data_IF_940692675880
#
_entry.id   IF_940692675880
#
_cell.length_a   1.000
_cell.length_b   1.000
_cell.length_c   1.000
_cell.angle_alpha   90.00
_cell.angle_beta   90.00
_cell.angle_gamma   90.00
#
_symmetry.space_group_name_H-M   'P 1'
#
loop_
_entity.id
_entity.type
_entity.pdbx_description
1 polymer ?
#
# COMPACT_ATOMS: atom_id res chain seq x y z
N UNK A 1 18.09 37.64 -57.83
CA UNK A 1 18.21 36.29 -57.41
C UNK A 1 18.89 35.60 -55.75
N UNK A 2 18.75 36.71 -54.82
CA UNK A 2 19.75 36.34 -53.55
C UNK A 2 18.49 36.92 -52.34
N UNK A 3 17.23 37.43 -52.64
CA UNK A 3 16.13 37.52 -51.82
C UNK A 3 15.41 35.97 -50.94
N UNK A 4 15.37 35.19 -51.94
CA UNK A 4 13.96 34.30 -51.93
C UNK A 4 14.90 33.10 -50.74
N UNK A 5 15.79 33.17 -50.75
CA UNK A 5 16.29 31.50 -50.35
C UNK A 5 16.04 31.84 -48.56
N UNK A 6 16.23 33.25 -48.03
CA UNK A 6 16.46 32.88 -46.96
C UNK A 6 14.91 33.12 -45.83
N UNK A 7 13.47 32.87 -46.85
CA UNK A 7 12.20 32.65 -46.26
C UNK A 7 11.55 31.60 -45.96
N UNK A 8 12.29 30.09 -46.71
CA UNK A 8 12.03 29.41 -47.30
C UNK A 8 13.06 28.66 -45.64
N UNK A 9 14.19 28.89 -45.43
CA UNK A 9 14.99 27.96 -44.16
C UNK A 9 14.35 28.96 -42.98
N UNK A 10 13.73 29.68 -42.74
CA UNK A 10 12.23 30.52 -41.24
C UNK A 10 11.27 29.28 -41.20
N UNK A 11 10.85 28.72 -42.86
CA UNK A 11 9.48 27.97 -42.44
C UNK A 11 9.82 26.18 -42.00
N UNK A 12 11.48 25.88 -42.32
CA UNK A 12 11.37 24.63 -41.95
C UNK A 12 12.22 24.61 -40.23
N UNK A 13 13.04 25.57 -40.23
CA UNK A 13 12.96 25.29 -38.84
C UNK A 13 11.81 25.68 -37.94
N UNK A 14 10.77 26.44 -38.30
CA UNK A 14 9.56 26.51 -37.56
C UNK A 14 8.28 25.62 -37.45
N UNK A 15 8.94 24.82 -38.20
CA UNK A 15 8.04 23.36 -38.17
C UNK A 15 8.83 21.99 -37.29
N UNK A 16 10.23 22.44 -37.15
CA UNK A 16 10.85 21.15 -36.41
C UNK A 16 10.51 21.41 -35.16
N UNK A 17 10.45 22.97 -34.56
CA UNK A 17 9.97 23.39 -33.11
C UNK A 17 8.91 22.95 -32.93
N UNK A 18 8.00 22.83 -33.45
CA UNK A 18 6.37 22.45 -33.31
C UNK A 18 6.15 20.69 -33.31
N UNK A 19 7.34 20.38 -33.76
CA UNK A 19 7.06 18.45 -33.75
C UNK A 19 7.89 17.89 -32.44
N UNK A 20 8.49 18.86 -31.61
CA UNK A 20 9.33 18.62 -30.55
C UNK A 20 8.86 19.01 -29.21
N UNK A 21 7.28 19.11 -29.35
CA UNK A 21 6.32 19.31 -28.08
C UNK A 21 4.96 18.45 -28.04
N UNK A 22 6.00 16.91 -28.25
CA UNK A 22 5.06 15.87 -27.72
C UNK A 22 6.15 14.50 -27.66
N UNK A 23 6.58 15.10 -26.59
CA UNK A 23 7.08 13.33 -25.31
C UNK A 23 7.79 14.28 -24.40
N UNK A 24 7.24 15.16 -23.50
CA UNK A 24 7.59 15.46 -21.84
C UNK A 24 6.45 14.45 -21.26
N UNK A 25 6.41 13.42 -21.67
CA UNK A 25 5.74 12.23 -20.60
C UNK A 25 6.14 12.50 -18.89
N UNK A 26 5.30 13.94 -18.28
CA UNK A 26 5.81 14.00 -17.13
C UNK A 26 6.51 12.79 -16.16
N UNK A 27 7.67 12.45 -15.90
CA UNK A 27 8.08 11.82 -14.76
C UNK A 27 7.71 12.17 -13.25
N UNK A 28 6.10 12.52 -13.35
CA UNK A 28 5.36 13.31 -12.41
C UNK A 28 4.17 12.08 -11.86
N UNK A 29 4.67 11.93 -10.85
CA UNK A 29 3.54 11.06 -9.94
C UNK A 29 2.21 10.32 -11.06
N UNK A 30 2.74 8.92 -11.74
CA UNK A 30 1.65 8.03 -12.03
C UNK A 30 0.86 7.70 -10.96
N UNK A 31 -0.59 7.70 -10.66
CA UNK A 31 -1.28 7.27 -9.84
C UNK A 31 -1.33 6.14 -9.33
N UNK A 32 -1.68 5.79 -8.35
CA UNK A 32 -1.60 4.43 -7.62
C UNK A 32 -2.42 4.15 -8.52
N UNK A 33 -2.38 2.26 -8.61
CA UNK A 33 -3.66 1.42 -9.24
C UNK A 33 -3.19 0.15 -8.33
N UNK A 34 -4.53 -0.76 -8.30
CA UNK A 34 -4.63 -1.98 -7.93
C UNK A 34 -3.30 -2.53 -8.18
N UNK A 35 -3.03 -3.06 -9.36
CA UNK A 35 -1.65 -3.48 -10.42
C UNK A 35 -0.65 -3.07 -9.46
N UNK A 36 0.03 -2.25 -8.81
CA UNK A 36 1.11 -1.42 -8.37
C UNK A 36 1.63 -2.91 -6.75
N UNK A 37 2.75 -2.73 -7.04
CA UNK A 37 3.11 -4.07 -5.67
C UNK A 37 2.21 -3.75 -4.40
N UNK A 38 2.58 -2.77 -3.94
CA UNK A 38 2.20 -2.00 -2.48
C UNK A 38 0.60 -2.59 -2.30
N UNK A 39 -0.26 -2.41 -3.47
CA UNK A 39 -1.54 -2.54 -3.52
C UNK A 39 -1.93 -4.17 -3.65
N UNK A 40 -1.24 -4.39 -4.92
CA UNK A 40 -1.33 -5.86 -4.93
C UNK A 40 -1.35 -7.27 -3.57
N UNK A 41 -0.05 -6.59 -3.19
CA UNK A 41 0.55 -7.60 -1.92
C UNK A 41 -0.20 -6.94 -1.03
N UNK A 42 -0.35 -6.00 -0.43
CA UNK A 42 -1.20 -5.67 0.67
C UNK A 42 -2.39 -5.91 0.47
N UNK A 43 -3.76 -5.94 -0.59
CA UNK A 43 -4.75 -6.66 -0.83
C UNK A 43 -4.76 -8.30 -0.64
N UNK A 44 -3.41 -8.59 -1.20
CA UNK A 44 -3.51 -10.31 -1.16
C UNK A 44 -3.45 -10.53 0.48
N UNK A 45 -2.64 -10.06 1.02
CA UNK A 45 -2.54 -11.00 3.13
C UNK A 45 -3.45 -9.96 3.60
N UNK A 46 -4.21 -8.86 3.19
CA UNK A 46 -5.43 -8.63 4.07
C UNK A 46 -6.21 -9.61 3.60
N UNK A 47 -6.62 -9.90 2.45
CA UNK A 47 -7.38 -10.56 2.65
C UNK A 47 -7.23 -12.06 2.82
N UNK A 48 -6.16 -12.86 2.69
CA UNK A 48 -5.43 -14.26 3.71
C UNK A 48 -5.85 -14.13 5.28
N UNK A 49 -5.03 -13.00 5.89
CA UNK A 49 -5.48 -12.66 7.65
C UNK A 49 -6.69 -12.92 7.64
N UNK A 50 -7.80 -12.19 6.49
CA UNK A 50 -9.48 -12.44 7.11
C UNK A 50 -10.10 -13.59 7.08
N UNK A 51 -9.36 -14.65 5.83
CA UNK A 51 -9.40 -15.91 5.81
C UNK A 51 -9.24 -16.56 6.70
N UNK A 52 -7.67 -16.17 7.08
CA UNK A 52 -6.97 -17.15 8.07
C UNK A 52 -8.26 -16.83 9.54
N UNK A 53 -8.43 -15.72 9.75
CA UNK A 53 -9.55 -15.59 10.88
C UNK A 53 -10.67 -16.57 10.67
N UNK A 54 -11.50 -16.78 9.85
CA UNK A 54 -12.73 -17.29 9.78
C UNK A 54 -12.22 -18.84 9.23
N UNK A 55 -11.45 -19.62 9.55
CA UNK A 55 -11.13 -21.02 9.07
C UNK A 55 -10.20 -21.30 10.48
N UNK A 56 -10.27 -20.28 11.78
CA UNK A 56 -9.48 -20.57 13.16
C UNK A 56 -7.95 -20.90 13.04
N UNK A 57 -7.40 -20.60 12.12
CA UNK A 57 -6.36 -20.26 12.15
C UNK A 57 -5.01 -19.83 12.99
N UNK A 58 -5.69 -18.66 13.23
CA UNK A 58 -4.97 -17.58 13.98
C UNK A 58 -4.73 -17.95 15.46
N UNK A 59 -3.52 -17.75 16.00
CA UNK A 59 -3.74 -18.32 17.24
C UNK A 59 -3.88 -17.12 18.27
N UNK A 60 -4.43 -17.58 19.64
CA UNK A 60 -4.60 -16.07 20.68
C UNK A 60 -5.80 -15.65 20.19
N UNK A 61 -6.78 -16.18 19.02
CA UNK A 61 -7.64 -14.77 18.76
C UNK A 61 -8.93 -16.36 18.49
N UNK A 62 -10.27 -16.04 18.62
CA UNK A 62 -11.58 -16.55 18.27
C UNK A 62 -11.55 -16.80 16.86
N UNK A 63 -12.46 -17.80 16.14
CA UNK A 63 -12.66 -17.90 14.91
C UNK A 63 -13.64 -16.40 14.21
N UNK A 64 -13.71 -16.22 13.48
CA UNK A 64 -14.69 -15.01 12.55
C UNK A 64 -15.37 -15.39 12.18
N UNK A 65 -17.21 -15.34 11.56
CA UNK A 65 -17.59 -16.05 10.86
C UNK A 65 -16.82 -14.95 9.54
N UNK A 66 -17.31 -15.83 8.23
CA UNK A 66 -16.81 -15.34 7.10
C UNK A 66 -17.01 -14.30 6.81
N UNK A 67 -15.43 -13.52 7.39
CA UNK A 67 -15.06 -12.04 6.35
C UNK A 67 -15.21 -11.64 5.13
N UNK A 68 -15.65 -11.00 4.54
CA UNK A 68 -16.19 -10.69 2.87
C UNK A 68 -14.21 -10.27 2.55
N UNK A 69 -13.99 -10.38 1.30
CA UNK A 69 -12.66 -9.92 1.01
C UNK A 69 -12.73 -8.21 0.67
N UNK A 70 -11.75 -7.67 1.06
CA UNK A 70 -11.79 -6.39 0.56
C UNK A 70 -11.32 -6.20 -0.73
N UNK A 71 -11.79 -5.26 -1.24
CA UNK A 71 -11.77 -4.94 -2.68
C UNK A 71 -10.93 -3.44 -2.51
N UNK A 72 -10.59 -3.06 -3.61
CA UNK A 72 -9.48 -2.19 -4.26
C UNK A 72 -10.68 -0.98 -4.59
N UNK A 73 -9.88 0.63 -3.54
CA UNK A 73 -10.60 1.27 -4.17
C UNK A 73 -9.51 2.68 -4.25
N UNK A 74 -9.74 3.35 -5.75
CA UNK A 74 -8.93 3.86 -6.09
C UNK A 74 -8.60 5.22 -5.39
N UNK A 75 -9.68 6.07 -4.70
CA UNK A 75 -9.32 7.45 -4.25
C UNK A 75 -8.48 6.75 -2.93
N UNK A 76 -8.97 5.77 -1.95
CA UNK A 76 -7.84 5.36 -0.90
C UNK A 76 -6.95 5.27 -1.07
N UNK A 77 -6.45 4.34 -1.89
CA UNK A 77 -5.12 4.47 -2.31
C UNK A 77 -4.20 5.73 -3.22
N UNK A 78 -5.03 6.59 -3.66
CA UNK A 78 -3.96 7.77 -3.25
C UNK A 78 -4.35 8.96 -2.37
N UNK A 79 -5.05 9.08 -1.33
CA UNK A 79 -5.30 9.72 -0.63
C UNK A 79 -3.73 8.84 0.97
N UNK A 80 -3.95 7.61 0.60
CA UNK A 80 -2.53 6.91 1.05
C UNK A 80 -1.21 7.26 0.12
N UNK A 81 -1.04 7.06 -1.03
CA UNK A 81 0.02 7.37 -1.66
C UNK A 81 0.68 8.88 -1.19
N UNK A 82 -0.40 9.63 -1.00
CA UNK A 82 0.03 11.50 -1.12
C UNK A 82 0.35 11.71 0.42
N UNK A 83 -0.34 10.94 1.42
CA UNK A 83 0.42 10.76 2.81
C UNK A 83 1.42 10.26 2.78
N UNK A 84 2.01 8.97 2.22
CA UNK A 84 3.16 7.77 1.72
C UNK A 84 4.27 8.98 1.77
N UNK A 85 4.01 9.60 0.71
CA UNK A 85 5.18 10.45 0.05
C UNK A 85 5.55 11.54 1.26
N UNK A 86 4.62 12.34 1.98
CA UNK A 86 5.66 13.28 2.98
C UNK A 86 6.57 12.96 4.17
N UNK A 87 6.27 11.45 4.16
CA UNK A 87 7.51 10.63 4.77
C UNK A 87 7.57 11.34 6.28
N UNK A 88 6.01 11.16 7.09
CA UNK A 88 5.79 10.89 8.46
C UNK A 88 5.81 10.21 8.96
N UNK A 89 5.93 10.39 10.70
CA UNK A 89 5.82 9.20 11.31
C UNK A 89 4.38 8.79 12.07
N UNK A 90 3.81 9.40 11.71
CA UNK A 90 1.81 9.72 12.18
C UNK A 90 1.05 9.48 11.48
N UNK A 91 -0.28 8.97 11.52
CA UNK A 91 -1.73 9.24 11.10
C UNK A 91 -1.66 10.77 10.40
N UNK A 92 -2.29 11.01 8.96
CA UNK A 92 -3.09 12.15 9.02
C UNK A 92 -4.10 12.71 9.63
N UNK A 93 -4.59 13.95 9.84
CA UNK A 93 -6.17 14.18 10.26
C UNK A 93 -7.07 13.46 9.22
N UNK A 94 -8.19 12.93 10.38
CA UNK A 94 -9.57 12.40 9.45
C UNK A 94 -9.76 13.24 8.57
N UNK A 95 -9.95 14.59 8.57
CA UNK A 95 -10.14 15.19 7.85
C UNK A 95 -9.58 15.57 6.38
N UNK A 96 -8.39 14.67 6.40
CA UNK A 96 -7.85 14.69 5.16
C UNK A 96 -7.93 13.47 4.33
N UNK A 97 -9.12 12.33 5.00
CA UNK A 97 -9.19 11.16 4.82
C UNK A 97 -10.50 11.28 3.88
N UNK A 98 -11.01 12.43 3.37
CA UNK A 98 -12.88 12.92 3.07
C UNK A 98 -13.07 11.90 1.76
N UNK A 99 -13.70 10.83 1.57
CA UNK A 99 -14.44 10.01 0.83
C UNK A 99 -16.08 10.25 0.27
N UNK A 100 -16.38 10.44 -0.96
CA UNK A 100 -17.56 10.43 -1.28
C UNK A 100 -18.70 8.97 -0.75
N UNK A 101 -17.94 7.98 -0.50
CA UNK A 101 -18.83 6.59 -0.30
C UNK A 101 -19.19 6.85 1.53
N UNK A 102 -17.93 6.95 2.33
CA UNK A 102 -18.13 6.56 3.17
C UNK A 102 -17.71 7.80 4.54
N UNK A 103 -18.16 8.47 5.43
CA UNK A 103 -18.14 9.32 5.97
C UNK A 103 -16.82 9.11 7.32
N UNK A 104 -16.81 8.09 7.24
CA UNK A 104 -14.98 7.89 8.60
C UNK A 104 -14.50 6.56 7.50
N UNK A 105 -13.19 7.29 7.22
CA UNK A 105 -11.93 6.36 6.27
C UNK A 105 -11.52 5.93 7.67
N UNK A 106 -10.73 4.72 7.59
CA UNK A 106 -9.55 4.03 9.02
C UNK A 106 -8.53 4.07 7.98
N UNK A 107 -7.10 4.06 8.94
CA UNK A 107 -6.16 4.25 8.10
C UNK A 107 -4.82 3.16 8.96
N UNK A 108 -3.86 2.58 8.47
CA UNK A 108 -3.22 1.91 8.88
C UNK A 108 -1.83 2.49 8.43
N UNK A 109 -0.21 2.85 9.14
CA UNK A 109 0.26 3.30 9.16
C UNK A 109 1.61 3.25 9.58
N UNK A 110 2.26 2.70 8.85
CA UNK A 110 4.26 2.20 9.54
C UNK A 110 5.10 2.36 8.28
N UNK A 111 6.00 2.82 8.63
CA UNK A 111 7.30 2.51 8.82
C UNK A 111 8.16 1.70 8.70
N UNK A 112 8.71 0.95 7.55
CA UNK A 112 9.52 -0.46 8.19
C UNK A 112 10.76 -0.47 6.89
N UNK A 113 11.08 -1.87 7.19
CA UNK A 113 11.94 -2.33 6.17
C UNK A 113 11.34 -2.58 4.85
N UNK A 114 10.45 -3.51 4.48
CA UNK A 114 10.01 -3.69 3.39
C UNK A 114 8.11 -3.98 3.93
N UNK A 115 7.58 -4.09 2.81
CA UNK A 115 5.69 -4.39 2.71
C UNK A 115 5.68 -5.52 3.38
N UNK A 116 6.24 -6.35 3.49
CA UNK A 116 5.77 -7.69 4.24
C UNK A 116 5.93 -7.77 6.09
N UNK A 117 6.99 -6.85 6.71
CA UNK A 117 7.37 -6.74 7.73
C UNK A 117 6.88 -5.65 7.87
N UNK A 118 6.35 -4.52 7.55
CA UNK A 118 5.34 -4.08 7.94
C UNK A 118 3.62 -4.35 8.03
N UNK A 119 3.40 -5.02 7.17
CA UNK A 119 2.04 -6.28 7.19
C UNK A 119 1.94 -6.86 8.32
N UNK A 120 3.07 -7.69 8.24
CA UNK A 120 3.30 -8.67 9.98
C UNK A 120 3.54 -7.77 11.46
N UNK A 121 4.13 -6.90 11.45
CA UNK A 121 3.98 -6.16 12.25
C UNK A 121 2.31 -5.98 12.72
N UNK A 122 1.57 -5.11 11.62
CA UNK A 122 0.29 -4.46 12.21
C UNK A 122 -0.42 -5.78 12.56
N UNK A 123 0.00 -6.80 11.81
CA UNK A 123 -1.38 -8.33 12.05
C UNK A 123 -0.95 -8.74 13.57
N UNK A 124 0.65 -8.75 13.77
CA UNK A 124 1.05 -9.60 14.94
C UNK A 124 0.86 -9.23 16.20
N UNK A 125 0.43 -7.49 16.21
CA UNK A 125 -0.81 -7.14 17.21
C UNK A 125 -2.21 -7.76 17.74
N UNK A 126 -2.57 -9.23 16.78
CA UNK A 126 -3.47 -9.61 17.34
C UNK A 126 -3.15 -10.67 19.12
N UNK A 127 -1.78 -10.66 18.79
CA UNK A 127 -1.07 -11.28 20.30
C UNK A 127 -1.52 -10.64 21.46
N UNK A 128 -1.49 -9.28 21.64
CA UNK A 128 -1.98 -8.07 22.32
C UNK A 128 -3.22 -7.91 23.07
N UNK A 129 -3.77 -8.39 21.31
CA UNK A 129 -5.50 -8.09 21.75
C UNK A 129 -6.34 -9.46 22.46
N UNK A 130 -7.32 -8.95 23.01
CA UNK A 130 -8.01 -9.88 24.50
C UNK A 130 -9.62 -9.03 23.29
N UNK A 131 -10.20 -10.15 22.66
CA UNK A 131 -11.10 -10.29 22.17
C UNK A 131 -12.36 -9.76 22.59
N UNK A 132 -12.56 -10.76 23.92
CA UNK A 132 -14.30 -10.71 24.92
C UNK A 132 -13.81 -9.34 25.13
N UNK A 133 -13.16 -8.91 25.90
CA UNK A 133 -12.94 -7.22 26.82
C UNK A 133 -12.78 -6.44 25.65
N UNK A 134 -12.60 -6.56 24.30
CA UNK A 134 -11.84 -5.78 23.20
C UNK A 134 -10.73 -4.95 24.27
N UNK A 135 -9.90 -5.56 24.67
CA UNK A 135 -8.29 -5.06 25.35
C UNK A 135 -7.30 -5.02 24.37
N UNK A 136 -6.46 -3.98 24.80
CA UNK A 136 -4.87 -4.39 24.15
C UNK A 136 -4.87 -4.37 25.42
N UNK A 137 -3.76 -5.32 25.52
CA UNK A 137 -2.29 -4.86 26.58
C UNK A 137 -1.88 -3.92 27.26
N UNK A 138 -1.83 -3.09 28.38
CA UNK A 138 -0.90 -2.14 28.45
C UNK A 138 0.48 -1.69 27.93
N UNK A 139 -0.08 -0.68 27.20
CA UNK A 139 1.39 -0.22 26.68
C UNK A 139 1.43 -0.31 25.34
N UNK A 140 0.60 -1.90 24.38
CA UNK A 140 0.73 -2.36 22.96
C UNK A 140 -0.29 -1.56 22.30
N UNK A 141 -0.21 -1.92 21.21
CA UNK A 141 -1.16 -1.39 20.01
C UNK A 141 -1.80 -2.70 19.62
N UNK A 142 -2.85 -1.87 19.31
CA UNK A 142 -3.81 -3.33 18.82
C UNK A 142 -4.51 -2.90 17.80
N UNK A 143 -4.69 -1.64 17.39
CA UNK A 143 -5.33 -1.09 16.19
C UNK A 143 -5.32 -1.30 14.40
N UNK A 144 -3.99 -1.98 14.42
CA UNK A 144 -3.70 -1.94 13.28
C UNK A 144 -4.55 -3.48 12.60
N UNK A 145 -3.88 -4.32 13.72
CA UNK A 145 -4.53 -5.68 13.57
C UNK A 145 -6.35 -5.63 13.64
N UNK A 146 -6.80 -4.64 14.27
CA UNK A 146 -8.35 -4.98 14.30
C UNK A 146 -8.90 -3.84 12.95
N UNK A 147 -8.07 -3.31 12.55
CA UNK A 147 -8.88 -2.25 10.97
C UNK A 147 -8.76 -3.60 10.04
N UNK A 148 -7.79 -4.65 10.37
CA UNK A 148 -7.39 -5.55 9.20
C UNK A 148 -8.74 -6.26 9.06
N UNK A 149 -8.85 -6.79 10.25
CA UNK A 149 -10.34 -7.95 10.16
C UNK A 149 -11.22 -7.73 10.74
N UNK A 150 -11.73 -6.42 10.47
CA UNK A 150 -12.84 -6.00 10.45
C UNK A 150 -13.75 -6.16 9.82
N UNK A 151 -15.02 -6.72 10.16
CA UNK A 151 -16.24 -6.92 9.10
C UNK A 151 -16.68 -5.83 8.02
N UNK A 152 -16.52 -4.44 9.05
CA UNK A 152 -17.28 -3.64 8.54
C UNK A 152 -16.57 -2.71 7.53
N UNK A 153 -15.35 -3.08 7.49
CA UNK A 153 -14.28 -2.51 6.35
C UNK A 153 -14.45 -3.48 4.84
N UNK A 154 -14.96 -2.67 4.17
CA UNK A 154 -15.15 -3.17 2.34
C UNK A 154 -14.32 -3.13 1.41
N UNK A 155 -13.31 -1.91 1.97
CA UNK A 155 -12.46 -1.65 0.58
C UNK A 155 -11.48 -0.92 1.25
N UNK A 156 -9.98 -1.09 0.30
CA UNK A 156 -8.88 -0.48 0.54
C UNK A 156 -8.17 -0.08 -0.37
N UNK A 157 -7.38 0.93 0.23
CA UNK A 157 -6.39 1.42 -0.79
C UNK A 157 -5.17 2.22 -0.21
N UNK A 158 -3.67 1.47 -0.80
CA UNK A 158 -2.64 1.72 0.01
C UNK A 158 -1.68 2.31 -0.97
N UNK A 159 -0.55 3.38 -0.58
CA UNK A 159 0.16 4.17 -0.64
C UNK A 159 1.65 3.54 0.17
N UNK A 160 2.96 3.72 -0.89
CA UNK A 160 4.15 3.87 -0.33
C UNK A 160 4.80 4.75 -0.83
N UNK A 161 6.24 4.91 -0.10
CA UNK A 161 6.97 5.75 -0.02
C UNK A 161 8.36 5.49 0.22
N UNK A 162 9.52 5.70 -0.64
CA UNK A 162 10.89 5.49 -0.33
C UNK A 162 11.10 6.30 0.62
N UNK A 163 11.58 6.57 2.01
CA UNK A 163 11.77 8.16 2.73
C UNK A 163 13.70 7.95 2.42
N UNK A 164 14.11 9.26 2.96
CA UNK A 164 15.53 9.08 3.23
C UNK A 164 15.97 8.41 4.23
N UNK A 165 16.41 7.98 4.62
CA UNK A 165 17.10 7.15 5.49
C UNK A 165 17.69 8.35 6.64
N UNK A 166 17.45 8.80 7.65
CA UNK A 166 18.02 9.43 9.19
C UNK A 166 17.82 8.91 10.08
N UNK A 167 17.99 9.71 11.10
CA UNK A 167 17.93 9.06 12.60
C UNK A 167 16.38 9.25 12.81
N UNK A 168 15.68 9.77 12.28
CA UNK A 168 14.54 9.91 12.56
C UNK A 168 13.57 8.40 11.54
N UNK A 169 14.40 8.40 10.35
CA UNK A 169 13.49 7.55 9.26
C UNK A 169 14.70 6.14 9.01
N UNK A 170 14.88 5.31 10.22
CA UNK A 170 15.98 4.25 9.98
C UNK A 170 15.39 3.19 8.75
N UNK A 171 14.27 3.40 8.70
CA UNK A 171 13.71 2.42 7.66
C UNK A 171 13.10 3.15 6.69
N UNK A 172 13.51 2.90 5.46
CA UNK A 172 13.40 3.34 4.36
C UNK A 172 11.81 3.42 3.70
N UNK A 173 11.27 2.40 4.18
CA UNK A 173 9.73 2.14 3.56
C UNK A 173 8.63 2.38 4.29
N UNK A 174 7.98 3.70 4.08
CA UNK A 174 6.46 4.22 4.55
C UNK A 174 5.61 3.26 3.47
N UNK A 175 4.49 2.38 4.63
CA UNK A 175 3.12 2.39 4.06
C UNK A 175 1.96 2.81 4.82
N UNK A 176 0.95 3.42 4.44
CA UNK A 176 0.09 3.96 4.21
C UNK A 176 -1.22 3.17 3.80
N UNK A 177 -2.20 2.40 4.45
CA UNK A 177 -3.25 1.65 3.86
C UNK A 177 -4.48 2.80 4.38
N UNK A 178 -5.60 2.97 3.72
CA UNK A 178 -6.89 4.20 3.94
C UNK A 178 -8.09 2.64 3.81
N UNK A 179 -8.83 2.23 4.80
CA UNK A 179 -10.27 1.80 4.83
C UNK A 179 -11.23 2.46 5.12
N UNK A 180 -12.16 1.51 3.83
CA UNK A 180 -13.49 2.36 3.58
C UNK A 180 -14.61 1.37 4.20
N UNK A 181 -15.71 1.57 4.88
CA UNK A 181 -15.52 2.73 5.80
C UNK A 181 -14.78 1.86 6.65
N UNK A 182 -14.40 3.15 7.86
CA UNK A 182 -13.44 2.82 9.29
C UNK A 182 -13.94 2.45 9.86
N UNK A 183 -12.86 0.97 10.12
CA UNK A 183 -13.23 -0.55 10.96
C UNK A 183 -13.09 -0.41 12.47
N UNK A 184 -12.42 0.69 12.59
CA UNK A 184 -12.35 0.82 14.15
C UNK A 184 -12.81 1.59 14.70
N UNK A 185 -14.00 1.20 15.72
CA UNK A 185 -15.06 1.81 16.04
C UNK A 185 -15.11 1.41 17.54
N UNK A 186 -15.46 2.57 18.47
CA UNK A 186 -14.91 2.61 19.70
C UNK A 186 -16.31 1.66 20.69
N UNK A 187 -15.95 0.86 21.50
CA UNK A 187 -16.95 -0.29 22.13
C UNK A 187 -18.03 -1.28 21.13
N UNK A 188 -17.00 -1.90 19.90
CA UNK A 188 -17.39 -2.64 19.30
C UNK A 188 -16.12 -3.44 18.46
N UNK A 189 -16.48 -5.10 18.85
CA UNK A 189 -15.81 -6.24 18.37
C UNK A 189 -15.57 -5.79 16.57
N UNK A 190 -14.51 -6.45 16.32
CA UNK A 190 -13.75 -5.92 15.04
C UNK A 190 -14.50 -6.62 14.04
N UNK A 191 -15.11 -7.93 14.32
CA UNK A 191 -16.12 -9.36 14.01
C UNK A 191 -16.88 -9.82 14.72
N UNK A 192 -17.98 -10.62 14.32
CA UNK A 192 -18.81 -11.56 15.32
C UNK A 192 -18.19 -13.06 15.47
N UNK A 193 -18.04 -13.65 16.30
CA UNK A 193 -17.43 -14.77 16.67
C UNK A 193 -18.00 -15.93 15.25
N UNK A 194 -17.85 -17.16 15.00
CA UNK A 194 -18.01 -17.78 14.26
C UNK A 194 -18.76 -19.16 15.83
N UNK A 195 -19.58 -19.96 14.91
CA UNK A 195 -19.53 -21.61 15.75
C UNK A 195 -18.22 -22.14 16.32
N UNK A 196 -17.72 -22.33 17.69
CA UNK A 196 -16.89 -23.43 17.79
C UNK A 196 -16.28 -24.27 17.38
N UNK A 197 -17.61 -24.62 17.08
CA UNK A 197 -16.91 -25.77 16.07
C UNK A 197 -16.08 -25.90 14.39
N UNK A 198 -15.86 -24.67 14.32
CA UNK A 198 -15.10 -24.54 13.40
C UNK A 198 -13.66 -24.81 13.53
N UNK A 199 -13.51 -24.14 14.93
CA UNK A 199 -12.33 -24.81 15.39
C UNK A 199 -12.05 -26.29 15.87
N UNK A 200 -12.74 -27.04 15.93
CA UNK A 200 -12.60 -28.40 16.67
C UNK A 200 -11.43 -28.79 15.21
N UNK A 201 -10.41 -29.69 15.70
CA UNK A 201 -9.67 -30.18 15.35
C UNK A 201 -8.46 -29.45 14.04
N UNK A 202 -8.86 -28.25 14.32
CA UNK A 202 -7.73 -27.08 13.72
C UNK A 202 -6.32 -27.01 14.39
N UNK A 203 -5.29 -27.09 13.44
CA UNK A 203 -3.95 -26.55 13.81
C UNK A 203 -4.06 -25.25 13.42
N UNK A 204 -3.58 -24.36 14.61
CA UNK A 204 -3.29 -22.97 14.43
C UNK A 204 -2.11 -22.96 13.75
N UNK A 205 -1.96 -21.93 12.66
CA UNK A 205 -0.56 -21.35 11.72
C UNK A 205 0.26 -20.57 12.63
N UNK A 206 1.63 -20.92 13.10
CA UNK A 206 2.87 -19.86 13.41
C UNK A 206 3.23 -19.61 12.00
N UNK A 207 2.87 -19.25 11.05
CA UNK A 207 3.61 -18.72 9.86
C UNK A 207 2.90 -17.65 9.60
N UNK A 208 3.49 -16.26 9.31
CA UNK A 208 3.06 -15.16 9.15
C UNK A 208 2.62 -14.78 7.74
N UNK A 209 1.36 -14.27 8.04
CA UNK A 209 0.84 -14.00 6.93
C UNK A 209 1.54 -13.28 5.24
N UNK A 210 1.82 -12.59 5.46
CA UNK A 210 2.95 -11.80 4.61
C UNK A 210 4.30 -12.83 4.55
N UNK A 211 4.23 -13.32 3.62
CA UNK A 211 6.00 -14.05 3.29
C UNK A 211 6.28 -13.46 1.57
N UNK A 212 7.43 -13.40 1.40
CA UNK A 212 7.95 -13.73 0.58
C UNK A 212 7.67 -14.71 -0.31
N UNK A 213 6.39 -15.24 -0.36
CA UNK A 213 5.65 -16.20 -1.39
C UNK A 213 6.89 -15.72 -2.54
N UNK A 214 7.64 -16.73 -3.52
CA UNK A 214 8.18 -16.41 -4.69
C UNK A 214 7.58 -15.77 -5.68
N UNK A 215 7.46 -14.56 -5.56
CA UNK A 215 6.73 -13.83 -6.74
C UNK A 215 6.00 -14.17 -8.15
N UNK A 216 4.96 -14.49 -8.16
CA UNK A 216 4.27 -14.96 -9.05
C UNK A 216 4.32 -13.42 -9.95
N UNK A 217 5.13 -12.34 -9.91
CA UNK A 217 5.72 -11.83 -10.84
C UNK A 217 6.61 -12.72 -12.18
N UNK A 218 6.68 -12.98 -12.78
CA UNK A 218 7.58 -13.35 -13.82
C UNK A 218 8.76 -13.06 -13.91
N UNK A 219 9.83 -13.61 -14.05
CA UNK A 219 11.17 -12.88 -13.87
C UNK A 219 11.53 -12.28 -14.83
N UNK A 220 11.53 -11.00 -14.41
CA UNK A 220 11.84 -9.72 -14.84
C UNK A 220 12.40 -10.11 -16.57
N UNK A 221 12.08 -10.06 -17.74
CA UNK A 221 12.62 -10.48 -18.90
C UNK A 221 13.84 -9.73 -19.22
N UNK A 222 14.96 -10.14 -19.82
CA UNK A 222 15.87 -10.09 -19.79
C UNK A 222 15.99 -8.32 -20.68
N UNK A 223 15.22 -8.30 -21.55
CA UNK A 223 14.62 -6.99 -22.19
C UNK A 223 14.44 -5.63 -21.15
N UNK A 224 13.50 -5.86 -20.03
CA UNK A 224 13.36 -5.40 -18.52
C UNK A 224 14.33 -4.93 -18.14
N UNK A 225 15.04 -5.98 -17.39
CA UNK A 225 16.29 -5.39 -17.33
C UNK A 225 17.59 -5.20 -17.74
N UNK A 226 17.55 -5.32 -18.86
CA UNK A 226 18.14 -3.91 -19.82
C UNK A 226 18.00 -2.98 -19.53
N UNK A 227 16.54 -2.60 -20.12
CA UNK A 227 15.90 -1.16 -20.13
C UNK A 227 15.88 -1.11 -18.53
N UNK A 228 16.20 -1.39 -17.62
CA UNK A 228 16.49 -1.03 -15.98
C UNK A 228 17.89 -0.55 -16.48
N UNK A 229 18.81 -1.30 -16.29
CA UNK A 229 20.29 -1.25 -16.46
C UNK A 229 20.54 -0.05 -17.21
N UNK A 230 19.93 0.46 -18.35
CA UNK A 230 20.03 1.49 -18.83
C UNK A 230 19.48 2.92 -18.70
N UNK A 231 18.80 2.67 -18.32
CA UNK A 231 17.69 4.08 -17.43
C UNK A 231 18.84 4.35 -16.23
N UNK A 232 19.04 3.15 -15.41
CA UNK A 232 20.07 3.85 -14.47
C UNK A 232 21.63 4.25 -15.13
N UNK A 233 21.92 3.73 -16.19
CA UNK A 233 23.16 4.03 -16.77
C UNK A 233 23.12 5.60 -16.80
N UNK A 234 22.21 5.69 -17.90
CA UNK A 234 21.92 7.17 -18.15
C UNK A 234 21.52 8.25 -17.31
N UNK A 235 21.29 7.80 -15.90
CA UNK A 235 20.74 8.75 -14.64
C UNK A 235 22.42 8.85 -14.36
N UNK A 236 22.73 8.23 -14.05
CA UNK A 236 24.68 8.27 -13.91
C UNK A 236 25.56 9.04 -14.51
N UNK A 237 25.38 9.50 -15.50
CA UNK A 237 26.09 10.23 -16.60
C UNK A 237 25.45 11.64 -16.99
N UNK A 238 24.51 11.53 -16.24
CA UNK A 238 23.69 13.35 -16.05
C UNK A 238 24.72 14.04 -15.16
N UNK A 239 25.29 13.39 -14.34
CA UNK A 239 26.00 13.75 -12.68
C UNK A 239 27.30 14.17 -13.20
N UNK A 240 27.83 14.67 -14.17
CA UNK A 240 29.46 14.23 -14.35
C UNK A 240 29.70 16.12 -14.93
N UNK A 241 28.59 16.76 -15.00
CA UNK A 241 29.27 18.38 -15.90
C UNK A 241 28.30 19.39 -15.14
N UNK A 242 29.18 19.45 -13.90
CA UNK A 242 29.44 21.15 -13.14
C UNK A 242 30.39 21.43 -12.02
#
# INVERSE_FOLDING_TARGET
MRHTWLQWICLIFSSMILLKFSLVIAEGSRWPREDDDVNTLMISWHNEARRRMSKCLVPGQPASEKLPELVYDQQLAEQAQRWSNNCTLNHDKPSDRKHPKWQYVGQNWAADHSYESTFNVWFDEHMNYTFDTMQCDPGAQCGHYTAIVSARTTHIGCGSAMCKKSLRFPWRVTVTCNYGPNGNVRDTHPYKKADPAVCKGVTKLDTPIASVEKSTIPPETAEEKARRVKRKQIRTCECSEK
#
